data_IF_767930064683
#
_entry.id   IF_767930064683
#
_cell.length_a   1.000
_cell.length_b   1.000
_cell.length_c   1.000
_cell.angle_alpha   90.00
_cell.angle_beta   90.00
_cell.angle_gamma   90.00
#
_symmetry.space_group_name_H-M   'P 1'
#
loop_
_entity.id
_entity.type
_entity.pdbx_description
1 polymer ?
#
# COMPACT_ATOMS: atom_id res chain seq x y z
N UNK A 1 -66.40 29.47 1.99
CA UNK A 1 -66.53 28.50 1.96
C UNK A 1 -66.00 27.69 0.15
N UNK A 2 -66.15 28.43 -0.26
CA UNK A 2 -65.55 28.19 -1.87
C UNK A 2 -64.16 27.89 -1.79
N UNK A 3 -63.25 29.08 -1.64
CA UNK A 3 -61.93 29.05 -1.75
C UNK A 3 -60.95 28.03 -1.04
N UNK A 4 -61.41 27.10 -0.28
CA UNK A 4 -60.70 26.45 0.54
C UNK A 4 -61.07 24.76 -0.17
N UNK A 5 -62.07 24.95 -1.20
CA UNK A 5 -62.50 23.50 -1.87
C UNK A 5 -61.21 23.84 -3.71
N UNK A 6 -61.16 24.63 -3.59
CA UNK A 6 -60.21 24.82 -4.62
C UNK A 6 -58.72 24.53 -4.70
N UNK A 7 -58.44 24.39 -3.68
CA UNK A 7 -56.84 24.73 -2.98
C UNK A 7 -57.16 22.95 -2.82
N UNK A 8 -57.72 21.99 -2.16
CA UNK A 8 -57.48 21.12 -2.40
C UNK A 8 -57.17 20.38 -3.34
N UNK A 9 -58.20 20.58 -4.45
CA UNK A 9 -58.14 20.32 -5.79
C UNK A 9 -56.75 20.42 -7.05
N UNK A 10 -56.56 21.72 -6.52
CA UNK A 10 -55.10 22.06 -6.94
C UNK A 10 -54.16 21.21 -6.06
N UNK A 11 -53.95 21.27 -4.85
CA UNK A 11 -53.07 20.04 -4.54
C UNK A 11 -52.99 18.91 -5.13
N UNK A 12 -54.30 18.13 -5.04
CA UNK A 12 -54.25 17.05 -5.47
C UNK A 12 -53.71 16.74 -7.29
N UNK A 13 -54.40 17.48 -7.72
CA UNK A 13 -53.80 17.64 -8.99
C UNK A 13 -52.55 17.71 -8.92
N UNK A 14 -51.66 18.49 -8.70
CA UNK A 14 -50.57 18.54 -8.79
C UNK A 14 -49.91 17.25 -8.01
N UNK A 15 -49.92 16.85 -6.93
CA UNK A 15 -49.78 15.71 -6.59
C UNK A 15 -49.86 14.86 -7.64
N UNK A 16 -51.04 14.32 -8.19
CA UNK A 16 -51.52 12.83 -9.13
C UNK A 16 -50.15 13.44 -10.15
N UNK A 17 -50.04 14.91 -10.47
CA UNK A 17 -48.58 15.29 -11.49
C UNK A 17 -47.30 14.34 -11.13
N UNK A 18 -46.93 14.89 -9.46
CA UNK A 18 -46.02 15.00 -8.89
C UNK A 18 -45.89 13.17 -8.97
N UNK A 19 -46.79 12.50 -8.61
CA UNK A 19 -46.96 11.14 -8.41
C UNK A 19 -45.55 10.08 -9.19
N UNK A 20 -45.94 10.07 -10.28
CA UNK A 20 -45.12 9.88 -11.91
C UNK A 20 -43.34 9.93 -11.75
N UNK A 21 -42.97 11.40 -11.15
CA UNK A 21 -41.97 12.12 -10.76
C UNK A 21 -41.30 11.08 -9.38
N UNK A 22 -42.35 10.91 -8.04
CA UNK A 22 -41.68 10.46 -7.37
C UNK A 22 -41.50 8.94 -6.82
N UNK A 23 -42.72 8.30 -8.43
CA UNK A 23 -42.59 6.66 -8.19
C UNK A 23 -40.76 6.77 -9.31
N UNK A 24 -40.45 7.69 -9.97
CA UNK A 24 -39.49 7.54 -11.16
C UNK A 24 -38.22 7.56 -10.31
N UNK A 25 -38.34 8.21 -8.85
CA UNK A 25 -37.35 8.96 -7.92
C UNK A 25 -37.27 8.03 -7.25
N UNK A 26 -38.09 7.07 -6.57
CA UNK A 26 -37.81 5.64 -6.07
C UNK A 26 -37.67 4.73 -6.71
N UNK A 27 -37.98 4.26 -8.12
CA UNK A 27 -36.98 3.45 -8.76
C UNK A 27 -35.46 3.73 -9.23
N UNK A 28 -35.11 4.94 -8.93
CA UNK A 28 -33.61 5.12 -9.48
C UNK A 28 -33.37 5.00 -7.78
N UNK A 29 -33.80 5.60 -6.86
CA UNK A 29 -33.10 5.16 -5.52
C UNK A 29 -32.97 3.65 -5.45
N UNK A 30 -34.33 3.04 -5.66
CA UNK A 30 -33.51 1.62 -5.24
C UNK A 30 -33.05 0.97 -6.14
N UNK A 31 -32.55 1.43 -7.45
CA UNK A 31 -31.76 0.55 -8.14
C UNK A 31 -30.36 1.22 -7.59
N UNK A 32 -30.08 2.58 -7.02
CA UNK A 32 -28.89 3.03 -6.79
C UNK A 32 -28.28 2.30 -5.56
N UNK A 33 -29.26 1.92 -4.42
CA UNK A 33 -29.18 1.21 -3.24
C UNK A 33 -28.96 -0.18 -3.57
N UNK A 34 -29.46 -0.81 -4.11
CA UNK A 34 -29.09 -2.23 -4.80
C UNK A 34 -28.10 -2.60 -5.53
N UNK A 35 -27.53 -1.41 -6.20
CA UNK A 35 -25.86 -1.42 -6.81
C UNK A 35 -24.37 -1.21 -6.08
N UNK A 36 -25.16 -0.20 -4.68
CA UNK A 36 -24.40 0.03 -3.92
C UNK A 36 -24.27 -0.87 -2.66
N UNK A 37 -26.09 -1.66 -2.32
CA UNK A 37 -25.64 -2.94 -1.52
C UNK A 37 -24.50 -4.09 -2.11
N UNK A 38 -24.65 -4.52 -3.37
CA UNK A 38 -24.15 -5.53 -3.83
C UNK A 38 -22.68 -5.10 -4.04
N UNK A 39 -22.47 -3.99 -4.25
CA UNK A 39 -20.28 -3.71 -3.97
C UNK A 39 -20.42 -3.72 -2.69
N UNK A 40 -21.14 -3.29 -1.62
CA UNK A 40 -20.76 -3.46 -0.28
C UNK A 40 -20.44 -5.24 -0.18
N UNK A 41 -21.44 -5.96 -0.44
CA UNK A 41 -21.36 -7.36 -0.32
C UNK A 41 -20.05 -7.90 -1.10
N UNK A 42 -19.61 -7.52 -2.56
CA UNK A 42 -18.46 -7.86 -2.85
C UNK A 42 -17.38 -7.37 -2.36
N UNK A 43 -17.42 -6.98 -1.45
CA UNK A 43 -16.12 -5.89 -1.02
C UNK A 43 -15.89 -6.30 0.06
N UNK A 44 -16.97 -6.79 0.85
CA UNK A 44 -16.96 -8.04 1.88
C UNK A 44 -16.26 -9.19 1.80
N UNK A 45 -16.82 -9.80 0.72
CA UNK A 45 -16.61 -11.06 0.48
C UNK A 45 -14.70 -11.04 -0.06
N UNK A 46 -14.40 -10.00 -0.87
CA UNK A 46 -12.54 -9.78 -0.97
C UNK A 46 -12.32 -9.94 0.16
N UNK A 47 -13.05 -8.74 1.27
CA UNK A 47 -11.69 -9.05 2.14
C UNK A 47 -11.83 -10.07 3.25
N UNK A 48 -12.96 -11.32 2.99
CA UNK A 48 -12.53 -12.68 3.41
C UNK A 48 -11.81 -13.45 3.14
N UNK A 49 -11.77 -13.56 1.34
CA UNK A 49 -11.08 -14.22 0.79
C UNK A 49 -9.61 -13.56 0.67
N UNK A 50 -9.49 -12.55 0.61
CA UNK A 50 -8.24 -11.94 0.94
C UNK A 50 -7.26 -12.45 2.53
N UNK A 51 -7.89 -12.03 3.55
CA UNK A 51 -7.63 -11.81 4.86
C UNK A 51 -8.06 -12.79 5.79
N UNK A 52 -9.18 -14.19 5.40
CA UNK A 52 -9.45 -14.95 5.93
C UNK A 52 -9.03 -16.54 5.16
N UNK A 53 -9.09 -16.26 3.79
CA UNK A 53 -8.97 -17.48 2.98
C UNK A 53 -7.82 -18.12 3.63
N UNK A 54 -6.40 -17.14 3.42
CA UNK A 54 -5.18 -18.06 3.52
C UNK A 54 -4.72 -18.16 5.00
N UNK A 55 -5.28 -17.82 5.62
CA UNK A 55 -5.17 -18.39 6.97
C UNK A 55 -5.51 -19.55 7.39
N UNK A 56 -6.69 -20.04 6.53
CA UNK A 56 -7.52 -21.36 6.78
C UNK A 56 -6.88 -22.77 6.18
N UNK A 57 -6.52 -22.08 4.62
CA UNK A 57 -6.60 -23.41 3.57
C UNK A 57 -4.79 -23.27 2.67
N UNK A 58 -3.93 -22.88 3.76
CA UNK A 58 -2.45 -23.30 3.61
C UNK A 58 -1.63 -22.10 3.38
N UNK A 59 0.07 -22.59 4.11
CA UNK A 59 0.91 -21.60 3.51
C UNK A 59 1.12 -21.78 2.48
N UNK A 60 1.66 -21.46 1.59
CA UNK A 60 2.79 -21.86 0.26
C UNK A 60 3.62 -21.31 0.67
N UNK A 61 5.17 -22.44 0.27
CA UNK A 61 5.97 -22.31 0.36
C UNK A 61 6.68 -21.25 -0.91
N UNK A 62 6.66 -20.25 -0.49
CA UNK A 62 7.54 -18.93 -0.64
C UNK A 62 8.81 -19.10 -2.16
N UNK A 63 9.78 -20.01 -0.78
CA UNK A 63 10.75 -20.43 -1.19
C UNK A 63 10.62 -21.23 -2.59
N UNK A 64 9.73 -22.30 -2.90
CA UNK A 64 9.26 -23.49 -3.97
C UNK A 64 8.92 -22.01 -5.09
N UNK A 65 7.87 -21.42 -4.56
CA UNK A 65 6.87 -20.35 -5.63
C UNK A 65 7.85 -19.42 -6.07
N UNK A 66 8.59 -18.63 -5.67
CA UNK A 66 9.30 -17.24 -6.21
C UNK A 66 11.15 -17.61 -6.25
N UNK A 67 11.48 -18.18 -5.18
CA UNK A 67 13.01 -18.41 -5.34
C UNK A 67 13.59 -18.42 -3.92
N UNK A 68 15.05 -18.20 -3.78
CA UNK A 68 15.59 -18.61 -2.61
C UNK A 68 15.75 -17.52 -1.83
N UNK A 69 16.24 -15.98 -2.82
CA UNK A 69 16.35 -14.68 -2.32
C UNK A 69 15.31 -13.98 -2.05
N UNK A 70 15.14 -13.05 -1.33
CA UNK A 70 14.30 -11.67 -1.03
C UNK A 70 15.38 -10.52 -1.44
N UNK A 71 15.13 -9.52 -1.54
CA UNK A 71 15.67 -8.62 -2.02
C UNK A 71 15.16 -7.52 -1.28
N UNK A 72 15.54 -6.69 0.14
CA UNK A 72 14.57 -5.68 0.42
C UNK A 72 15.13 -4.48 0.44
N UNK A 73 14.64 -3.22 -0.45
CA UNK A 73 15.16 -2.05 0.01
C UNK A 73 14.34 -1.23 0.70
N UNK A 74 15.47 -0.04 1.25
CA UNK A 74 14.81 0.28 2.42
C UNK A 74 14.97 -0.20 4.15
N UNK A 75 15.53 -1.57 4.05
CA UNK A 75 15.38 -2.75 4.77
C UNK A 75 15.24 -2.07 6.28
N UNK A 76 15.83 -0.76 6.54
CA UNK A 76 16.04 -0.43 8.13
C UNK A 76 15.38 0.38 8.61
N UNK A 77 14.00 0.73 7.52
CA UNK A 77 12.49 0.85 8.00
C UNK A 77 11.75 0.11 8.70
N UNK A 78 10.80 0.64 9.42
CA UNK A 78 10.26 -0.23 10.02
C UNK A 78 9.56 -1.68 9.62
N UNK A 79 8.57 -1.21 8.63
CA UNK A 79 7.88 -2.08 7.79
C UNK A 79 8.75 -2.89 6.67
N UNK A 80 9.71 -2.54 6.02
CA UNK A 80 10.71 -3.03 5.34
C UNK A 80 11.42 -4.37 6.21
N UNK A 81 11.99 -3.88 7.40
CA UNK A 81 12.99 -4.55 8.33
C UNK A 81 11.80 -5.96 8.88
N UNK A 82 10.42 -5.67 9.32
CA UNK A 82 9.66 -6.46 9.78
C UNK A 82 8.88 -7.61 8.74
N UNK A 83 9.02 -6.69 7.54
CA UNK A 83 8.32 -7.51 6.35
C UNK A 83 9.72 -8.91 5.69
N UNK A 84 10.69 -8.01 5.80
CA UNK A 84 12.03 -9.21 5.63
C UNK A 84 12.57 -10.05 6.84
N UNK A 85 12.27 -9.69 8.21
CA UNK A 85 12.24 -10.84 8.95
C UNK A 85 11.00 -11.73 8.87
N UNK A 86 9.93 -11.33 8.34
CA UNK A 86 8.91 -12.20 7.88
C UNK A 86 9.18 -13.55 6.70
N UNK A 87 9.51 -12.74 5.85
CA UNK A 87 9.96 -13.31 4.72
C UNK A 87 11.48 -14.38 4.81
N UNK A 88 12.05 -14.32 6.02
CA UNK A 88 12.92 -15.11 6.82
C UNK A 88 12.31 -16.49 7.78
N UNK A 89 11.37 -15.85 8.41
CA UNK A 89 10.68 -16.61 9.02
C UNK A 89 9.91 -17.88 7.99
N UNK A 90 9.90 -17.76 6.64
CA UNK A 90 9.37 -18.94 5.75
C UNK A 90 10.26 -19.45 5.07
N UNK A 91 11.81 -19.25 5.05
CA UNK A 91 13.16 -19.76 5.16
C UNK A 91 13.66 -19.09 3.57
N UNK A 92 13.04 -17.76 3.24
CA UNK A 92 14.13 -17.05 2.25
C UNK A 92 15.31 -15.91 2.88
N UNK A 93 16.20 -16.79 2.41
CA UNK A 93 17.25 -15.43 2.58
C UNK A 93 17.76 -14.39 2.21
N UNK A 94 17.77 -13.64 2.83
CA UNK A 94 17.45 -11.79 2.58
C UNK A 94 19.07 -10.77 2.57
N UNK A 95 18.61 -10.55 1.19
CA UNK A 95 19.98 -9.40 0.96
C UNK A 95 18.68 -7.90 1.39
N UNK A 96 19.32 -7.43 2.56
CA UNK A 96 19.12 -6.10 2.87
C UNK A 96 19.94 -4.94 2.48
N UNK A 97 19.30 -3.75 1.32
CA UNK A 97 19.93 -2.74 1.23
C UNK A 97 19.33 -1.42 1.77
N UNK A 98 19.75 -0.67 1.64
CA UNK A 98 20.13 0.67 2.72
C UNK A 98 20.97 1.57 2.94
N UNK A 99 21.26 2.46 3.36
CA UNK A 99 21.97 3.70 3.59
C UNK A 99 22.76 3.25 4.81
N UNK A 100 22.42 2.85 5.87
CA UNK A 100 22.61 2.45 7.01
C UNK A 100 23.59 1.59 7.13
N UNK A 101 24.92 1.60 7.09
CA UNK A 101 25.69 0.19 6.96
C UNK A 101 25.52 -0.48 8.24
N UNK A 102 25.89 0.20 9.57
CA UNK A 102 25.77 -0.56 10.76
C UNK A 102 24.34 -0.96 10.82
N UNK A 103 23.19 -0.50 10.95
CA UNK A 103 22.13 -1.26 11.30
C UNK A 103 21.69 -2.31 10.24
N UNK A 104 22.17 -2.10 8.83
CA UNK A 104 22.23 -3.12 7.85
C UNK A 104 23.17 -4.50 8.61
N UNK A 105 24.43 -4.24 9.23
CA UNK A 105 25.05 -5.58 9.81
C UNK A 105 23.91 -5.93 10.85
N UNK A 106 23.84 -5.19 11.90
CA UNK A 106 22.95 -5.40 12.78
C UNK A 106 21.41 -6.40 12.64
N UNK A 107 20.88 -5.65 11.34
CA UNK A 107 19.94 -6.40 11.25
C UNK A 107 20.37 -7.85 10.59
N UNK A 108 21.12 -8.08 9.48
CA UNK A 108 21.82 -9.24 9.60
C UNK A 108 21.97 -10.21 9.76
N UNK A 109 22.96 -10.08 10.95
CA UNK A 109 23.37 -11.09 12.47
C UNK A 109 21.84 -11.26 13.01
N UNK A 110 20.94 -10.23 13.09
CA UNK A 110 19.63 -10.58 14.22
C UNK A 110 19.01 -11.92 13.33
N UNK A 111 19.11 -11.17 11.95
CA UNK A 111 17.80 -12.48 11.42
C UNK A 111 18.31 -13.97 11.17
N UNK A 112 19.92 -13.94 10.90
CA UNK A 112 20.68 -15.27 10.80
C UNK A 112 20.53 -16.19 11.79
N UNK A 113 20.66 -15.10 12.84
CA UNK A 113 20.60 -16.36 14.42
C UNK A 113 19.05 -16.67 14.89
N UNK A 114 18.06 -15.46 14.36
CA UNK A 114 16.59 -16.25 14.67
C UNK A 114 15.93 -16.89 14.14
N UNK A 115 16.01 -16.74 12.69
CA UNK A 115 15.65 -17.88 11.90
C UNK A 115 16.18 -18.49 10.73
N UNK A 116 17.82 -18.56 11.27
CA UNK A 116 18.66 -19.95 10.37
C UNK A 116 18.37 -19.50 9.27
N UNK A 117 18.24 -18.66 8.52
CA UNK A 117 18.63 -18.09 7.34
C UNK A 117 19.63 -17.64 6.63
N UNK A 118 20.44 -17.53 5.87
CA UNK A 118 21.43 -16.86 4.64
C UNK A 118 21.24 -15.29 4.94
N UNK A 119 21.89 -14.68 5.32
CA UNK A 119 21.68 -12.49 4.74
C UNK A 119 23.31 -12.44 4.47
N UNK A 120 23.10 -10.82 3.79
CA UNK A 120 23.59 -10.36 2.94
C UNK A 120 23.56 -8.70 2.69
N UNK A 121 23.75 -7.81 2.86
CA UNK A 121 23.81 -6.79 3.07
C UNK A 121 24.56 -5.77 2.21
N UNK A 122 23.90 -4.56 1.63
CA UNK A 122 24.95 -4.05 0.60
C UNK A 122 24.05 -2.25 1.10
N UNK A 123 25.43 -1.72 1.49
CA UNK A 123 25.41 -0.22 1.65
C UNK A 123 24.98 1.04 0.51
N UNK A 124 23.75 1.16 0.55
CA UNK A 124 23.56 2.05 -0.98
C UNK A 124 22.39 3.22 -0.29
N UNK A 125 23.18 4.06 -0.74
CA UNK A 125 22.47 5.58 -0.51
C UNK A 125 21.97 5.72 -1.89
N UNK A 126 20.25 5.55 -2.54
CA UNK A 126 19.76 6.22 -3.35
C UNK A 126 19.21 7.23 -3.98
N UNK A 127 19.69 8.43 -2.76
CA UNK A 127 19.17 9.50 -3.82
C UNK A 127 20.67 9.73 -4.19
N UNK A 128 22.01 9.31 -4.31
CA UNK A 128 23.00 9.46 -5.49
C UNK A 128 22.32 9.31 -7.16
N UNK A 129 21.72 8.66 -6.95
CA UNK A 129 20.61 8.98 -8.01
C UNK A 129 21.59 7.66 -9.25
N UNK A 130 22.13 7.75 -10.43
CA UNK A 130 22.31 6.33 -11.33
C UNK A 130 23.56 5.52 -10.95
N UNK A 131 24.31 5.78 -10.25
CA UNK A 131 25.59 5.52 -9.85
C UNK A 131 25.96 4.52 -9.27
N UNK A 132 24.51 4.08 -8.21
CA UNK A 132 24.62 2.67 -7.21
C UNK A 132 24.05 1.84 -7.88
N UNK A 133 23.41 1.89 -9.37
CA UNK A 133 22.73 0.68 -9.83
C UNK A 133 23.47 0.10 -10.56
N UNK A 134 25.02 0.34 -11.29
CA UNK A 134 25.56 -1.34 -11.46
C UNK A 134 26.18 -2.07 -10.50
N UNK A 135 26.71 -1.22 -9.61
CA UNK A 135 27.13 -2.76 -8.01
C UNK A 135 26.04 -3.13 -7.86
N UNK A 136 24.88 -2.68 -7.89
CA UNK A 136 23.64 -3.52 -7.34
C UNK A 136 23.18 -4.73 -8.33
N UNK A 137 23.15 -4.03 -9.41
CA UNK A 137 23.09 -5.05 -11.29
C UNK A 137 24.39 -6.62 -10.55
N UNK A 138 24.83 -5.84 -10.86
CA UNK A 138 26.23 -6.95 -10.71
C UNK A 138 26.38 -8.15 -9.45
N UNK A 139 25.91 -7.86 -8.40
CA UNK A 139 25.81 -8.36 -6.94
C UNK A 139 24.71 -9.36 -7.29
N UNK A 140 23.44 -8.36 -7.39
CA UNK A 140 22.19 -10.10 -8.11
C UNK A 140 22.37 -11.09 -8.78
N UNK A 141 23.31 -10.47 -9.61
CA UNK A 141 23.40 -10.98 -10.89
C UNK A 141 23.52 -12.82 -10.47
N UNK A 142 24.23 -12.64 -9.67
CA UNK A 142 25.19 -14.25 -8.94
C UNK A 142 23.88 -14.43 -8.10
N UNK A 143 22.73 -14.31 -7.98
CA UNK A 143 21.62 -15.08 -6.93
C UNK A 143 20.47 -15.46 -7.60
N UNK A 144 19.91 -15.97 -6.89
CA UNK A 144 18.79 -16.51 -7.48
C UNK A 144 17.60 -15.66 -6.71
N UNK A 145 17.55 -14.47 -7.30
CA UNK A 145 16.43 -13.23 -6.95
C UNK A 145 15.14 -13.64 -7.33
N UNK A 146 14.09 -14.32 -6.25
CA UNK A 146 13.20 -14.74 -6.14
C UNK A 146 11.76 -13.73 -5.78
N UNK A 147 12.04 -12.56 -4.92
CA UNK A 147 11.60 -11.59 -4.70
C UNK A 147 11.93 -10.51 -4.72
N UNK A 148 11.74 -9.47 -4.62
CA UNK A 148 11.63 -7.47 -4.36
C UNK A 148 11.11 -7.09 -3.66
N UNK A 149 11.29 -6.46 -2.74
CA UNK A 149 10.30 -5.87 -1.81
C UNK A 149 11.10 -4.14 -1.67
N UNK A 150 10.14 -3.73 -2.60
CA UNK A 150 10.66 -1.96 -2.53
C UNK A 150 9.93 -1.06 -1.40
N UNK A 151 10.64 -0.89 -0.27
CA UNK A 151 9.99 -0.08 0.87
C UNK A 151 10.68 1.31 0.96
N UNK A 152 11.73 1.55 0.00
CA UNK A 152 11.76 2.90 0.18
C UNK A 152 10.74 3.98 0.11
N UNK A 153 11.09 5.23 0.92
CA UNK A 153 9.78 6.00 1.37
C UNK A 153 10.38 7.04 2.15
N UNK A 154 10.79 8.16 1.46
CA UNK A 154 11.26 9.55 2.98
C UNK A 154 10.14 10.42 2.50
N UNK A 155 9.28 10.26 3.90
CA UNK A 155 8.76 11.67 4.08
C UNK A 155 9.75 12.78 4.81
N UNK A 156 9.23 14.28 3.84
CA UNK A 156 9.84 14.69 4.68
C UNK A 156 9.91 14.87 5.99
N UNK A 157 10.95 15.79 6.94
CA UNK A 157 11.11 15.55 8.05
C UNK A 157 9.55 15.96 8.66
N UNK A 158 9.40 17.09 8.00
CA UNK A 158 7.62 17.81 8.48
C UNK A 158 7.13 17.82 6.59
N UNK A 159 5.72 18.10 6.94
CA UNK A 159 5.05 17.97 5.43
C UNK A 159 5.51 19.70 5.19
N UNK A 160 5.87 19.64 3.51
CA UNK A 160 6.34 20.43 3.03
C UNK A 160 5.61 21.26 1.96
N UNK A 161 5.29 22.48 1.93
CA UNK A 161 4.59 22.95 0.19
C UNK A 161 6.21 22.84 -0.84
N UNK A 162 5.48 22.89 -2.06
CA UNK A 162 6.60 22.62 -3.34
C UNK A 162 7.13 23.31 -3.27
N UNK A 163 7.01 24.70 -3.11
CA UNK A 163 7.18 26.47 -3.01
C UNK A 163 8.53 26.34 -2.23
N UNK A 164 8.61 25.38 -0.54
CA UNK A 164 9.39 25.25 0.14
C UNK A 164 11.12 24.16 -0.08
N UNK A 165 10.14 23.54 -1.42
CA UNK A 165 11.58 22.86 -1.75
C UNK A 165 12.66 22.72 -2.20
N UNK A 166 13.97 22.77 -1.74
CA UNK A 166 14.83 23.34 -3.29
C UNK A 166 15.18 22.46 -4.06
N UNK A 167 15.38 22.20 -4.96
CA UNK A 167 15.29 21.46 -6.55
C UNK A 167 16.54 20.36 -6.07
N UNK A 168 17.56 20.53 -5.22
CA UNK A 168 18.48 19.36 -5.02
C UNK A 168 17.15 18.18 -4.27
N UNK A 169 16.52 18.73 -3.19
CA UNK A 169 15.96 17.49 -2.10
C UNK A 169 14.55 16.90 -3.41
N UNK A 170 14.22 17.68 -4.35
CA UNK A 170 13.16 17.36 -5.21
C UNK A 170 14.11 16.45 -5.94
N UNK A 171 15.15 16.42 -6.74
CA UNK A 171 15.60 15.44 -7.15
C UNK A 171 15.65 14.52 -6.26
N UNK A 172 16.43 14.38 -5.02
CA UNK A 172 16.88 13.56 -3.95
C UNK A 172 15.49 12.24 -3.77
N UNK A 173 14.26 13.20 -3.74
CA UNK A 173 13.13 12.31 -3.37
C UNK A 173 12.41 11.51 -4.44
N UNK A 174 12.63 12.06 -6.04
CA UNK A 174 12.45 11.33 -7.19
C UNK A 174 13.37 10.45 -7.31
N UNK A 175 14.36 10.39 -6.61
CA UNK A 175 15.73 9.24 -7.27
C UNK A 175 15.55 8.19 -5.83
N UNK A 176 14.89 8.28 -4.53
CA UNK A 176 14.70 7.41 -3.80
C UNK A 176 13.07 6.81 -3.72
N UNK A 177 12.28 7.84 -3.78
CA UNK A 177 11.19 6.88 -4.02
C UNK A 177 10.01 7.09 -5.36
N UNK A 178 11.08 7.24 -6.36
CA UNK A 178 10.67 6.73 -7.91
C UNK A 178 11.61 5.93 -8.75
N UNK A 179 12.90 6.63 -8.36
CA UNK A 179 14.29 5.64 -9.98
C UNK A 179 14.53 4.58 -8.97
N UNK A 180 14.36 4.55 -7.64
CA UNK A 180 14.86 3.34 -6.48
C UNK A 180 14.12 2.17 -7.20
N UNK A 181 12.80 2.36 -6.92
CA UNK A 181 11.71 0.95 -7.08
C UNK A 181 11.79 0.33 -8.39
N UNK A 182 11.62 1.80 -9.65
CA UNK A 182 11.79 1.41 -11.28
C UNK A 182 12.99 0.58 -11.23
N UNK A 183 14.23 1.31 -11.36
CA UNK A 183 15.65 0.48 -11.63
C UNK A 183 15.64 -1.04 -11.24
N UNK A 184 15.31 -0.96 -9.67
CA UNK A 184 15.28 -2.32 -8.90
C UNK A 184 14.63 -3.23 -9.62
N UNK A 185 13.13 -3.00 -10.05
CA UNK A 185 12.59 -4.04 -10.91
C UNK A 185 13.46 -4.37 -12.26
N UNK A 186 13.65 -3.16 -13.04
CA UNK A 186 14.79 -3.59 -14.22
C UNK A 186 15.69 -4.28 -14.04
N UNK A 187 16.41 -4.62 -12.66
CA UNK A 187 17.46 -5.60 -12.49
C UNK A 187 17.52 -6.26 -12.54
N UNK A 188 16.18 -6.92 -11.88
CA UNK A 188 15.78 -8.17 -11.26
C UNK A 188 14.86 -9.11 -12.20
N UNK A 189 14.08 -8.25 -12.90
CA UNK A 189 12.91 -8.96 -14.28
C UNK A 189 13.63 -10.05 -14.86
N UNK A 190 15.15 -9.77 -15.76
CA UNK A 190 15.53 -10.67 -16.70
C UNK A 190 16.18 -11.86 -15.81
N UNK A 191 16.47 -12.02 -14.85
CA UNK A 191 16.47 -13.30 -13.79
C UNK A 191 15.14 -14.04 -13.92
N UNK A 192 14.24 -13.40 -13.19
CA UNK A 192 12.91 -13.72 -12.73
C UNK A 192 12.22 -14.21 -13.87
N UNK A 193 12.43 -13.73 -15.40
CA UNK A 193 11.41 -14.00 -16.26
C UNK A 193 12.02 -15.12 -17.16
N UNK A 194 13.84 -15.49 -16.83
CA UNK A 194 13.92 -16.33 -17.45
C UNK A 194 13.87 -17.73 -16.86
N UNK A 195 13.86 -17.36 -15.48
CA UNK A 195 13.43 -18.77 -14.71
C UNK A 195 11.52 -18.80 -14.20
N UNK A 196 11.20 -18.03 -15.32
CA UNK A 196 9.38 -18.15 -15.06
C UNK A 196 8.61 -17.92 -14.00
N UNK A 197 9.24 -17.70 -12.84
CA UNK A 197 8.94 -17.32 -11.33
C UNK A 197 9.57 -15.93 -10.76
N UNK A 198 8.79 -15.83 -9.69
CA UNK A 198 9.27 -14.10 -9.09
C UNK A 198 8.31 -13.32 -8.78
N UNK A 199 8.08 -12.79 -7.53
CA UNK A 199 7.16 -11.75 -6.71
C UNK A 199 8.27 -9.97 -6.76
N UNK A 200 7.35 -9.15 -7.05
CA UNK A 200 7.70 -7.73 -6.76
C UNK A 200 6.86 -7.46 -5.62
N UNK A 201 6.78 -6.70 -5.08
CA UNK A 201 6.04 -6.07 -3.61
C UNK A 201 6.84 -4.60 -3.72
N UNK A 202 5.73 -3.64 -4.15
CA UNK A 202 5.84 -2.43 -4.11
C UNK A 202 5.12 -1.69 -2.61
N UNK A 203 6.20 -1.08 -1.72
CA UNK A 203 5.22 -0.48 -1.05
C UNK A 203 4.74 0.86 -1.08
N UNK A 204 3.52 0.74 -1.98
CA UNK A 204 3.07 2.35 -2.36
C UNK A 204 2.49 2.57 -0.27
N UNK A 205 1.59 3.83 -0.34
CA UNK A 205 0.18 4.11 0.73
C UNK A 205 -0.89 4.77 0.33
N UNK A 206 -1.92 4.45 0.57
CA UNK A 206 -3.32 5.15 0.93
C UNK A 206 -3.52 5.88 2.05
N UNK A 207 -4.09 7.08 2.05
CA UNK A 207 -4.35 7.96 2.92
C UNK A 207 -6.04 8.00 2.54
N UNK A 208 -6.69 8.04 3.86
CA UNK A 208 -8.20 8.08 3.93
C UNK A 208 -8.19 9.56 3.09
N UNK A 209 -7.35 10.52 3.69
CA UNK A 209 -7.86 12.00 3.29
C UNK A 209 -7.15 12.08 1.86
N UNK A 210 -8.44 12.60 0.96
CA UNK A 210 -8.23 13.74 0.00
C UNK A 210 -6.39 14.87 0.39
N UNK A 211 -6.12 15.42 -0.76
CA UNK A 211 -5.01 16.27 -0.49
C UNK A 211 -5.59 17.45 0.39
N UNK A 212 -5.12 17.39 1.91
CA UNK A 212 -5.03 18.31 2.55
C UNK A 212 -4.48 18.86 3.14
N UNK A 213 -2.98 18.17 2.78
CA UNK A 213 -1.44 18.21 3.65
C UNK A 213 -0.80 18.42 2.65
N UNK A 214 0.36 19.25 2.66
CA UNK A 214 1.11 19.62 1.79
C UNK A 214 2.54 18.72 1.84
N UNK A 215 1.92 17.48 1.06
CA UNK A 215 2.86 16.34 1.07
C UNK A 215 3.23 15.57 -0.42
N UNK A 216 2.86 16.89 -1.73
CA UNK A 216 2.40 16.48 -2.88
C UNK A 216 3.48 15.10 -3.42
N UNK A 217 4.80 15.87 -3.10
CA UNK A 217 6.03 14.87 -3.78
C UNK A 217 5.99 13.25 -3.24
N UNK A 218 5.35 13.37 -2.02
CA UNK A 218 5.48 11.96 -1.14
C UNK A 218 4.39 11.31 -1.65
N UNK A 219 2.99 12.35 -1.73
CA UNK A 219 2.29 11.18 -1.87
C UNK A 219 1.48 10.78 -3.37
N UNK A 220 2.33 11.60 -4.50
CA UNK A 220 2.22 11.75 -5.93
C UNK A 220 3.38 10.12 -6.14
N UNK A 221 4.09 9.99 -5.45
CA UNK A 221 5.49 9.04 -5.82
C UNK A 221 4.66 7.97 -5.18
N UNK A 222 4.09 7.67 -3.92
CA UNK A 222 3.87 6.29 -3.51
C UNK A 222 2.29 6.27 -4.57
N UNK A 223 1.62 7.02 -4.87
CA UNK A 223 0.55 6.70 -5.73
C UNK A 223 1.51 6.27 -7.38
N UNK A 224 2.15 6.71 -7.81
CA UNK A 224 3.30 6.16 -8.98
C UNK A 224 3.23 4.97 -8.83
N UNK A 225 4.07 4.11 -7.29
CA UNK A 225 4.52 2.94 -7.11
C UNK A 225 2.88 2.33 -7.26
N UNK A 226 1.61 2.82 -6.92
CA UNK A 226 0.36 2.22 -6.94
C UNK A 226 -0.05 1.71 -8.59
N UNK A 227 0.44 2.51 -9.13
CA UNK A 227 0.06 2.26 -10.82
C UNK A 227 1.07 1.58 -11.40
N UNK A 228 2.11 2.35 -11.21
CA UNK A 228 3.30 1.25 -11.96
C UNK A 228 3.41 -0.46 -11.93
N UNK A 229 2.84 -1.41 -10.30
CA UNK A 229 2.66 -2.29 -10.14
C UNK A 229 1.57 -2.47 -10.76
N UNK A 230 0.32 -1.79 -10.86
CA UNK A 230 -0.86 -2.72 -11.67
C UNK A 230 -0.57 -2.98 -13.13
N UNK A 231 -0.14 -2.01 -13.68
CA UNK A 231 0.63 -1.97 -15.43
C UNK A 231 1.56 -2.90 -15.56
N UNK A 232 2.75 -3.01 -14.40
CA UNK A 232 3.46 -4.13 -14.39
C UNK A 232 3.27 -5.77 -14.16
N UNK A 233 2.13 -5.65 -13.56
CA UNK A 233 1.55 -6.79 -13.00
C UNK A 233 0.78 -7.10 -14.28
N UNK A 234 -0.36 -6.93 -15.73
CA UNK A 234 -0.43 -7.00 -16.42
C UNK A 234 0.81 -7.62 -17.30
N UNK A 235 1.31 -6.90 -17.43
CA UNK A 235 2.96 -7.16 -18.50
C UNK A 235 3.31 -8.14 -18.38
N UNK A 236 3.53 -8.48 -16.93
CA UNK A 236 4.79 -9.68 -16.61
C UNK A 236 4.16 -11.00 -16.28
N UNK A 237 2.48 -10.58 -15.79
CA UNK A 237 1.67 -11.95 -15.74
C UNK A 237 1.83 -13.02 -16.55
N UNK A 238 2.10 -12.90 -17.72
CA UNK A 238 1.97 -14.11 -18.79
C UNK A 238 3.70 -14.60 -18.82
N UNK A 239 4.59 -13.88 -17.95
CA UNK A 239 5.85 -14.70 -17.96
C UNK A 239 6.36 -14.88 -16.81
N UNK A 240 5.19 -15.35 -16.21
CA UNK A 240 4.99 -16.35 -14.50
C UNK A 240 5.29 -15.37 -13.40
N UNK A 241 5.39 -13.77 -13.51
CA UNK A 241 5.81 -13.07 -12.49
C UNK A 241 4.32 -12.40 -11.62
N UNK A 242 4.62 -12.75 -10.39
CA UNK A 242 3.39 -12.12 -9.75
C UNK A 242 4.06 -10.84 -9.18
N UNK A 243 2.77 -9.64 -9.35
CA UNK A 243 3.41 -8.25 -9.01
C UNK A 243 2.48 -7.48 -7.69
N UNK A 244 3.04 -6.65 -6.53
CA UNK A 244 1.69 -6.79 -6.10
C UNK A 244 1.98 -5.26 -5.64
N UNK A 245 1.08 -4.33 -5.69
CA UNK A 245 1.16 -3.24 -5.06
C UNK A 245 0.53 -2.77 -3.22
N UNK A 246 1.27 -3.15 -2.60
CA UNK A 246 1.17 -2.94 -0.81
C UNK A 246 1.07 -1.62 -0.16
N UNK A 247 -0.27 -1.26 0.29
CA UNK A 247 -0.42 -0.08 -0.15
C UNK A 247 -1.16 0.71 1.39
N UNK A 248 -0.41 -0.04 2.39
CA UNK A 248 -0.94 0.21 3.62
C UNK A 248 -1.29 1.59 3.87
N UNK A 249 -1.95 1.76 5.18
CA UNK A 249 -2.64 3.25 5.47
C UNK A 249 -1.73 3.19 7.21
N UNK A 250 -2.02 3.71 8.52
CA UNK A 250 -0.90 4.07 9.50
C UNK A 250 -0.67 2.42 9.89
N UNK A 251 0.94 2.75 9.89
CA UNK A 251 1.48 1.58 10.65
C UNK A 251 2.18 1.94 11.45
N UNK A 252 2.37 1.43 12.78
CA UNK A 252 3.04 2.10 14.26
C UNK A 252 4.27 1.62 13.64
N UNK A 253 5.65 2.66 13.00
CA UNK A 253 6.94 2.67 12.85
C UNK A 253 7.45 3.53 13.54
N UNK A 254 8.84 3.72 14.06
CA UNK A 254 9.47 4.69 14.84
C UNK A 254 9.93 5.99 13.76
N UNK A 255 9.47 6.20 12.83
CA UNK A 255 9.97 7.32 11.83
C UNK A 255 8.92 8.47 11.34
N UNK A 256 7.00 7.57 11.48
CA UNK A 256 6.12 8.59 10.93
C UNK A 256 4.77 8.31 12.25
N UNK A 257 4.72 7.81 13.18
CA UNK A 257 3.70 7.73 14.09
C UNK A 257 4.04 8.36 15.18
N UNK A 258 3.32 9.39 15.84
CA UNK A 258 3.49 9.53 17.26
C UNK A 258 2.73 8.14 18.24
N UNK A 259 3.64 7.38 18.90
CA UNK A 259 3.57 5.65 19.33
C UNK A 259 2.26 6.28 19.99
N UNK A 260 1.76 7.52 20.69
CA UNK A 260 0.26 7.89 20.94
C UNK A 260 -0.60 6.86 20.14
N UNK A 261 -0.96 7.14 18.55
CA UNK A 261 -2.07 6.49 18.24
C UNK A 261 -1.98 5.40 18.35
N UNK A 262 -1.27 4.71 17.78
CA UNK A 262 -0.87 3.25 18.43
C UNK A 262 -1.45 2.75 19.49
N UNK A 263 -1.27 3.24 20.69
CA UNK A 263 -1.89 3.05 21.98
C UNK A 263 -3.46 3.24 21.86
N UNK A 264 -3.64 4.45 21.34
CA UNK A 264 -5.22 4.74 21.45
C UNK A 264 -6.03 3.60 20.23
N UNK A 265 -5.35 3.60 19.64
CA UNK A 265 -6.07 2.88 18.65
C UNK A 265 -4.99 1.60 17.94
N UNK A 266 -4.87 0.52 19.01
CA UNK A 266 -4.14 -0.44 18.45
C UNK A 266 -4.62 -1.69 17.19
N UNK A 267 -6.11 -1.70 16.94
CA UNK A 267 -6.28 -2.54 15.97
C UNK A 267 -6.26 -1.37 14.32
N UNK A 268 -6.86 -0.45 14.15
CA UNK A 268 -6.21 0.60 13.48
C UNK A 268 -5.04 0.90 12.84
N UNK A 269 -4.24 0.81 14.42
CA UNK A 269 -2.77 1.17 13.94
C UNK A 269 -1.69 -0.03 14.11
N UNK A 270 -1.71 -0.82 13.38
CA UNK A 270 -0.66 -2.30 13.87
C UNK A 270 0.44 -1.77 14.08
N UNK A 271 1.72 -2.21 14.93
CA UNK A 271 2.66 -2.65 15.17
C UNK A 271 3.23 -3.14 13.32
N UNK A 272 4.74 -2.67 13.25
CA UNK A 272 5.50 -3.16 11.75
C UNK A 272 5.34 -4.67 11.76
N UNK A 273 5.59 -5.60 12.91
CA UNK A 273 5.45 -7.04 12.82
C UNK A 273 4.15 -7.35 12.52
N UNK A 274 3.03 -7.05 13.17
CA UNK A 274 1.87 -7.79 13.29
C UNK A 274 1.59 -7.19 11.52
N UNK A 275 1.69 -6.10 11.16
CA UNK A 275 1.38 -5.59 9.66
C UNK A 275 1.94 -6.71 8.63
N UNK A 276 3.30 -6.90 8.90
CA UNK A 276 4.09 -7.66 8.21
C UNK A 276 3.28 -8.97 7.98
N UNK A 277 3.20 -9.55 8.92
CA UNK A 277 2.47 -11.07 9.21
C UNK A 277 1.61 -11.27 8.22
N UNK A 278 0.64 -10.34 8.83
CA UNK A 278 -0.63 -9.94 7.70
C UNK A 278 -0.38 -9.94 6.30
N UNK A 279 0.70 -9.03 5.79
CA UNK A 279 0.82 -8.38 4.44
C UNK A 279 1.51 -9.71 3.34
N UNK A 280 2.07 -10.22 4.60
CA UNK A 280 2.95 -11.77 3.37
C UNK A 280 2.41 -12.31 2.91
N UNK A 281 1.51 -12.53 4.14
CA UNK A 281 0.14 -13.84 3.98
C UNK A 281 -0.64 -13.28 2.85
N UNK A 282 -0.67 -11.91 1.82
CA UNK A 282 -1.69 -11.41 0.70
C UNK A 282 -0.81 -11.92 -0.27
N UNK A 283 0.12 -12.06 -0.49
CA UNK A 283 1.56 -12.25 -1.16
C UNK A 283 0.64 -13.95 -2.40
N UNK A 284 0.79 -13.61 -3.61
CA UNK A 284 0.17 -14.32 -4.25
C UNK A 284 -1.19 -14.17 -4.46
N UNK A 285 -1.89 -13.77 -3.92
CA UNK A 285 -3.56 -13.80 -3.65
C UNK A 285 -4.17 -12.72 -3.87
N UNK A 286 -3.35 -11.67 -3.97
CA UNK A 286 -4.10 -10.10 -4.75
C UNK A 286 -2.86 -9.40 -5.07
N UNK A 287 -3.07 -8.83 -6.12
CA UNK A 287 -1.48 -7.67 -7.03
C UNK A 287 -1.99 -6.21 -5.90
N UNK A 288 -3.55 -6.18 -5.72
CA UNK A 288 -3.47 -4.95 -4.86
C UNK A 288 -4.18 -4.91 -3.97
N UNK A 289 -3.53 -4.43 -2.31
CA UNK A 289 -3.98 -4.93 -1.26
C UNK A 289 -3.50 -4.40 -0.17
N UNK A 290 -3.81 -3.53 0.90
CA UNK A 290 -3.47 -3.03 1.99
C UNK A 290 -2.88 -4.00 3.19
N UNK A 291 -2.43 -5.10 3.24
CA UNK A 291 -1.33 -5.82 3.73
C UNK A 291 -2.39 -6.40 5.05
N UNK A 292 -2.98 -5.31 5.53
CA UNK A 292 -3.85 -5.90 6.80
C UNK A 292 -5.01 -5.19 6.58
N UNK A 293 -5.68 -6.16 7.34
CA UNK A 293 -7.98 -6.41 7.17
C UNK A 293 -8.49 -5.27 7.53
N UNK A 294 -7.91 -4.87 8.90
CA UNK A 294 -8.52 -3.34 9.35
C UNK A 294 -8.36 -1.87 8.44
N UNK A 295 -7.06 -2.13 8.27
CA UNK A 295 -6.76 -1.25 6.88
C UNK A 295 -7.94 -1.32 5.67
N UNK A 296 -7.74 -2.97 5.37
CA UNK A 296 -9.02 -3.00 3.86
C UNK A 296 -10.83 -2.74 4.30
N UNK A 297 -10.42 -2.17 5.62
CA UNK A 297 -11.85 -2.09 6.27
C UNK A 297 -12.37 -0.41 6.40
N UNK A 298 -10.92 0.29 6.63
CA UNK A 298 -10.53 1.56 6.54
C UNK A 298 -11.07 2.22 5.23
N UNK A 299 -10.10 1.16 4.60
CA UNK A 299 -10.41 1.82 2.96
C UNK A 299 -11.37 1.64 2.45
N UNK A 300 -12.47 1.06 2.48
CA UNK A 300 -13.55 0.43 1.89
C UNK A 300 -14.61 1.71 3.02
N UNK A 301 -14.70 2.07 4.06
CA UNK A 301 -15.43 2.29 4.80
C UNK A 301 -14.97 3.91 4.16
N UNK A 302 -14.02 4.60 3.77
CA UNK A 302 -13.70 5.78 3.18
C UNK A 302 -14.50 6.00 1.96
N UNK A 303 -14.60 5.04 1.53
CA UNK A 303 -15.58 5.56 -0.17
C UNK A 303 -16.34 5.31 -0.31
N UNK A 304 -17.27 5.12 1.14
CA UNK A 304 -18.79 5.47 1.61
C UNK A 304 -19.29 6.46 1.80
N UNK A 305 -18.36 7.43 2.77
CA UNK A 305 -18.53 8.28 3.35
C UNK A 305 -18.20 9.50 2.55
N UNK A 306 -19.45 10.58 2.46
CA UNK A 306 -18.73 11.88 1.23
C UNK A 306 -17.75 12.53 1.99
N UNK A 307 -17.14 13.21 1.06
CA UNK A 307 -15.57 14.01 1.18
C UNK A 307 -15.72 15.07 2.07
N UNK A 308 -16.54 15.83 2.48
CA UNK A 308 -16.69 16.40 3.17
C UNK A 308 -16.91 16.01 4.33
N UNK A 309 -17.14 14.85 4.85
CA UNK A 309 -17.28 13.74 5.90
C UNK A 309 -15.77 13.68 6.25
N UNK A 310 -14.76 12.98 5.38
CA UNK A 310 -13.29 12.96 5.15
C UNK A 310 -12.84 13.91 5.34
N UNK A 311 -12.92 14.96 5.00
CA UNK A 311 -12.36 15.99 5.28
C UNK A 311 -12.03 17.01 6.72
N UNK A 312 -13.79 16.98 7.19
CA UNK A 312 -13.90 16.76 8.39
C UNK A 312 -13.02 16.13 9.26
N UNK A 313 -13.20 15.09 9.54
CA UNK A 313 -12.32 14.51 10.31
C UNK A 313 -10.97 13.95 9.58
N UNK A 314 -9.94 14.83 8.76
CA UNK A 314 -8.69 14.90 8.63
C UNK A 314 -8.78 16.00 9.49
N UNK A 315 -9.35 17.34 9.29
CA UNK A 315 -8.52 18.67 9.62
C UNK A 315 -8.56 18.40 11.52
N UNK A 316 -9.52 17.32 11.76
CA UNK A 316 -9.70 17.03 13.05
C UNK A 316 -8.27 16.34 13.65
N UNK A 317 -8.00 15.03 13.26
CA UNK A 317 -6.82 14.75 13.37
C UNK A 317 -5.98 14.82 13.07
N UNK A 318 -5.59 15.95 12.50
CA UNK A 318 -4.29 16.90 12.17
C UNK A 318 -4.56 18.69 12.08
N UNK A 319 -5.04 19.21 13.81
CA UNK A 319 -5.17 20.55 13.24
C UNK A 319 -4.28 20.81 13.24
N UNK A 320 -4.14 21.54 11.66
CA UNK A 320 -3.44 22.88 10.76
C UNK A 320 -3.12 23.79 12.48
N UNK A 321 -1.62 24.08 13.07
CA UNK A 321 -1.26 25.12 13.59
C UNK A 321 -0.99 26.01 12.68
N UNK A 322 -2.22 26.94 12.27
CA UNK A 322 -2.05 28.05 11.59
C UNK A 322 -1.18 28.95 12.03
#
# INVERSE_FOLDING_TARGET
>A
MAAVDSFHLLFRQVALSCQSHIELLAVVGALYTAKKGLKLLCQGYNIIQLHITPHLFGKTNLVKEYGEWAVVTGATGGIAKAYAEELARHGIKIMLIDENKEKLQDLSISITETYGVNTSFMEVDFSRGREVYPLIKDTLTHMDVGLLVNCLGELFEYPQCLTLCTEEKLWETINVNISAATIMVNIVIPGMVKRKRGAIVNVSFRSWCRPTYPMSMFKTSKLYLDTFSQELQSELYSKGIFVQSLAPLCVATNGITPYRASHRFPFLVPSSEVYAHHAVKTLGVSHRTTGYWAHSVQLVAAYWFPDLVCQAVARFLHPTHA
#
